data_IF_929414358080
#
_entry.id   IF_929414358080
#
_cell.length_a   1.000
_cell.length_b   1.000
_cell.length_c   1.000
_cell.angle_alpha   90.00
_cell.angle_beta   90.00
_cell.angle_gamma   90.00
#
_symmetry.space_group_name_H-M   'P 1'
#
loop_
_entity.id
_entity.type
_entity.pdbx_description
1 polymer ?
#
# COMPACT_ATOMS: atom_id res chain seq x y z
N UNK A 1 12.80 16.90 -6.58
CA UNK A 1 13.20 15.06 -6.81
C UNK A 1 11.63 14.38 -6.87
N UNK A 2 11.40 13.81 -8.13
CA UNK A 2 10.05 13.18 -8.04
C UNK A 2 10.19 11.65 -7.40
N UNK A 3 9.42 11.08 -6.90
CA UNK A 3 9.27 9.73 -6.29
C UNK A 3 8.93 8.93 -7.42
N UNK A 4 10.77 7.60 -7.25
CA UNK A 4 10.69 6.90 -8.23
C UNK A 4 9.48 5.98 -8.63
N UNK A 5 9.37 5.35 -7.65
CA UNK A 5 8.27 4.23 -7.03
C UNK A 5 6.80 4.84 -8.11
N UNK A 6 6.61 6.09 -7.59
CA UNK A 6 5.41 6.58 -7.89
C UNK A 6 5.82 6.94 -9.77
N UNK A 7 6.63 6.67 -10.33
CA UNK A 7 6.85 7.41 -11.91
C UNK A 7 6.76 5.69 -12.32
N UNK A 8 7.48 4.83 -11.28
CA UNK A 8 7.29 3.22 -12.01
C UNK A 8 5.68 3.17 -12.28
N UNK A 9 4.86 3.22 -11.22
CA UNK A 9 3.48 2.82 -11.33
C UNK A 9 2.58 3.54 -11.97
N UNK A 10 2.88 4.92 -12.53
CA UNK A 10 2.09 5.79 -13.20
C UNK A 10 2.35 5.38 -14.48
N UNK A 11 3.61 4.72 -15.29
CA UNK A 11 4.48 3.92 -16.59
C UNK A 11 3.19 3.17 -16.87
N UNK A 12 2.31 2.26 -15.73
CA UNK A 12 1.54 1.24 -16.34
C UNK A 12 0.35 1.75 -16.62
N UNK A 13 -0.44 3.23 -16.62
CA UNK A 13 -1.60 3.93 -16.68
C UNK A 13 -1.52 4.55 -18.30
N UNK A 14 -0.11 4.55 -18.96
CA UNK A 14 -0.17 5.03 -20.14
C UNK A 14 -0.23 4.04 -21.19
N UNK A 15 -0.69 2.93 -20.93
CA UNK A 15 -0.95 1.81 -21.51
C UNK A 15 -2.75 0.99 -21.30
N UNK A 16 -3.13 1.17 -20.20
CA UNK A 16 -4.43 0.99 -20.25
C UNK A 16 -5.43 2.07 -19.17
N UNK A 17 -6.72 2.36 -20.01
CA UNK A 17 -7.61 3.10 -19.67
C UNK A 17 -8.44 2.14 -18.08
N UNK A 18 -8.47 1.02 -18.32
CA UNK A 18 -9.04 0.50 -17.05
C UNK A 18 -8.42 0.05 -16.00
N UNK A 19 -7.58 0.39 -15.90
CA UNK A 19 -6.54 0.58 -14.43
C UNK A 19 -6.32 1.81 -13.54
N UNK A 20 -6.51 1.55 -12.41
CA UNK A 20 -6.38 3.13 -11.47
C UNK A 20 -5.03 2.62 -10.59
N UNK A 21 -4.83 4.36 -9.83
CA UNK A 21 -3.51 3.98 -9.36
C UNK A 21 -3.64 3.74 -7.33
N UNK A 22 -3.28 3.47 -6.57
CA UNK A 22 -3.73 3.44 -5.43
C UNK A 22 -2.48 3.53 -4.76
N UNK A 23 -2.70 4.41 -3.61
CA UNK A 23 -1.53 3.79 -2.72
C UNK A 23 -1.99 3.59 -1.12
N UNK A 24 -1.14 2.07 -0.68
CA UNK A 24 -1.31 1.43 0.50
C UNK A 24 -0.40 2.46 1.72
N UNK A 25 -1.22 3.15 2.46
CA UNK A 25 -0.11 4.30 2.93
C UNK A 25 0.22 3.65 4.89
N UNK A 26 0.69 4.07 5.54
CA UNK A 26 0.96 4.09 6.97
C UNK A 26 0.41 5.23 7.73
N UNK A 27 -1.00 4.92 7.72
CA UNK A 27 -1.76 6.44 8.51
C UNK A 27 -1.49 6.87 10.06
N UNK A 28 -0.41 5.93 10.52
CA UNK A 28 0.49 6.69 11.61
C UNK A 28 1.65 7.42 11.22
N UNK A 29 2.33 7.54 10.17
CA UNK A 29 3.24 8.23 9.77
C UNK A 29 2.63 9.23 9.19
N UNK A 30 1.80 8.88 8.70
CA UNK A 30 0.21 10.31 8.13
C UNK A 30 0.54 11.19 8.73
N UNK A 31 -0.17 11.12 10.06
CA UNK A 31 -0.67 11.74 11.41
C UNK A 31 0.46 12.19 11.88
N UNK A 32 1.36 11.80 12.00
CA UNK A 32 2.38 12.44 12.85
C UNK A 32 3.37 12.98 11.21
N UNK A 33 3.67 13.14 10.45
CA UNK A 33 4.25 14.20 9.32
C UNK A 33 3.14 15.25 8.93
N UNK A 34 1.50 15.06 9.07
CA UNK A 34 1.11 16.24 8.80
C UNK A 34 -0.22 16.75 9.64
N UNK A 35 0.08 16.72 10.95
CA UNK A 35 -0.85 16.86 12.13
C UNK A 35 -2.28 16.93 11.85
N UNK A 36 -2.35 15.59 10.90
CA UNK A 36 -4.15 15.39 10.49
C UNK A 36 -3.99 13.68 9.98
N UNK A 37 -5.48 13.51 10.52
CA UNK A 37 -5.73 12.07 10.70
C UNK A 37 -6.25 11.90 9.13
N UNK A 38 -5.93 10.65 8.80
CA UNK A 38 -6.69 10.11 7.66
C UNK A 38 -8.07 9.51 7.47
N UNK A 39 -9.13 9.87 6.74
CA UNK A 39 -10.63 10.10 7.26
C UNK A 39 -11.07 8.90 6.16
N UNK A 40 -12.12 8.64 6.26
CA UNK A 40 -12.75 8.00 5.01
C UNK A 40 -14.04 8.79 4.24
N UNK A 41 -13.11 8.37 2.98
CA UNK A 41 -14.08 9.15 1.93
C UNK A 41 -14.23 8.10 1.41
N UNK A 42 -15.92 8.11 0.57
CA UNK A 42 -16.65 7.04 -0.32
C UNK A 42 -15.64 7.19 -1.52
N UNK A 43 -15.36 5.67 -1.91
CA UNK A 43 -14.76 5.45 -3.37
C UNK A 43 -13.09 6.15 -3.39
N UNK A 44 -12.57 6.86 -2.40
CA UNK A 44 -11.33 7.55 -2.44
C UNK A 44 -10.26 6.95 -1.64
N UNK A 45 -10.81 6.49 -0.09
CA UNK A 45 -9.95 6.33 1.12
C UNK A 45 -10.17 4.99 2.21
N UNK A 46 -10.19 4.26 1.90
CA UNK A 46 -10.34 3.37 3.55
C UNK A 46 -9.48 2.63 4.46
N UNK A 47 -9.95 2.45 5.26
CA UNK A 47 -8.88 2.10 6.46
C UNK A 47 -8.75 0.26 5.93
N UNK A 48 -7.49 -0.27 6.09
CA UNK A 48 -8.08 -1.69 6.94
C UNK A 48 -8.26 -2.25 8.18
N UNK A 49 -8.44 -1.35 9.46
CA UNK A 49 -9.19 -1.64 10.61
C UNK A 49 -10.37 -0.83 10.23
N UNK A 50 -11.33 -2.27 9.91
CA UNK A 50 -12.76 -1.63 9.87
C UNK A 50 -13.86 -2.09 11.14
N UNK A 51 -12.64 -3.47 11.69
CA UNK A 51 -13.57 -4.07 12.35
C UNK A 51 -13.13 -3.89 14.11
N UNK A 52 -14.29 -3.94 15.25
CA UNK A 52 -13.87 -3.69 15.99
C UNK A 52 -13.18 -4.87 16.62
N UNK A 53 -11.98 -4.64 17.63
CA UNK A 53 -11.77 -3.62 18.63
C UNK A 53 -10.75 -2.78 17.68
N UNK A 54 -10.21 -3.51 16.32
CA UNK A 54 -9.21 -1.66 16.03
C UNK A 54 -9.23 -1.20 14.87
N UNK A 55 -11.10 -0.68 14.84
CA UNK A 55 -11.56 0.69 14.31
C UNK A 55 -11.27 1.66 15.20
N UNK A 56 -10.74 1.46 16.11
CA UNK A 56 -10.68 2.54 17.34
C UNK A 56 -9.31 3.16 16.80
N UNK A 57 -8.24 2.38 16.57
CA UNK A 57 -7.02 3.08 15.65
C UNK A 57 -6.94 2.68 14.33
N UNK A 58 -8.28 2.98 13.62
CA UNK A 58 -8.51 2.95 12.39
C UNK A 58 -7.55 4.06 11.67
N UNK A 59 -7.69 4.88 12.22
CA UNK A 59 -6.99 6.27 11.44
C UNK A 59 -5.35 6.34 11.53
N UNK A 60 -4.97 5.53 12.72
CA UNK A 60 -2.95 4.97 13.09
C UNK A 60 -2.97 3.52 12.31
N UNK A 61 -4.54 3.14 11.60
CA UNK A 61 -3.62 2.07 10.95
C UNK A 61 -3.37 1.56 9.33
N UNK A 62 -3.07 1.04 8.75
CA UNK A 62 -2.70 0.95 7.12
C UNK A 62 -4.41 1.61 6.22
N UNK A 63 -3.90 2.21 5.37
CA UNK A 63 -5.22 3.01 4.64
C UNK A 63 -4.54 2.73 2.89
N UNK A 64 -5.80 2.17 2.56
CA UNK A 64 -5.97 2.15 1.21
C UNK A 64 -6.39 3.26 -0.06
N UNK A 65 -5.91 4.23 -0.48
CA UNK A 65 -5.72 5.46 -1.49
C UNK A 65 -6.13 5.58 -2.29
N UNK A 66 -7.38 5.82 -3.51
CA UNK A 66 -7.25 5.92 -4.98
C UNK A 66 -6.94 7.40 -5.10
N UNK A 67 -5.71 6.83 -6.26
CA UNK A 67 -4.93 8.23 -6.47
C UNK A 67 -6.04 8.88 -7.82
N UNK A 68 -7.27 9.58 -7.49
CA UNK A 68 -7.62 10.59 -8.67
C UNK A 68 -6.90 11.43 -9.30
N UNK A 69 -7.48 12.16 -10.48
CA UNK A 69 -7.18 13.86 -10.51
C UNK A 69 -7.16 14.85 -9.64
N UNK A 70 -7.05 14.68 -8.33
CA UNK A 70 -6.72 15.42 -6.78
C UNK A 70 -5.55 15.50 -7.07
N UNK A 71 -4.78 16.49 -7.10
CA UNK A 71 -3.28 16.83 -7.08
C UNK A 71 -2.79 16.75 -5.38
N UNK A 72 -3.94 17.32 -4.69
CA UNK A 72 -3.33 17.58 -3.54
C UNK A 72 -2.70 16.14 -2.63
N UNK A 73 -3.59 15.50 -2.25
CA UNK A 73 -3.33 14.16 -1.45
C UNK A 73 -2.16 13.23 -2.49
N UNK A 74 -2.19 13.08 -3.44
CA UNK A 74 -0.62 12.66 -4.21
C UNK A 74 0.50 13.49 -4.13
N UNK A 75 0.45 14.69 -3.58
CA UNK A 75 1.82 15.11 -3.41
C UNK A 75 1.82 15.04 -1.87
N UNK A 76 1.13 14.90 -1.17
CA UNK A 76 1.49 14.84 0.28
C UNK A 76 2.09 13.40 0.42
N UNK A 77 1.10 12.32 -0.56
CA UNK A 77 1.93 11.27 -0.56
C UNK A 77 3.33 10.68 -0.77
N UNK A 78 3.60 11.94 -1.65
CA UNK A 78 5.15 11.72 -2.40
C UNK A 78 5.77 12.32 -1.55
N UNK A 79 5.54 13.44 -0.67
CA UNK A 79 6.43 13.80 0.55
C UNK A 79 6.67 12.82 1.43
N UNK A 80 5.38 12.43 1.94
CA UNK A 80 5.58 11.27 3.12
C UNK A 80 6.40 10.22 2.72
N UNK A 81 6.28 9.57 1.98
CA UNK A 81 7.49 8.51 1.38
C UNK A 81 8.66 8.71 0.93
N UNK A 82 8.66 9.86 1.08
CA UNK A 82 10.40 10.63 0.58
C UNK A 82 10.88 10.90 2.21
N UNK A 83 10.13 10.78 3.34
CA UNK A 83 10.47 10.66 4.53
C UNK A 83 10.55 9.94 5.64
N UNK A 84 9.51 8.90 5.03
CA UNK A 84 9.40 7.26 6.01
C UNK A 84 8.91 6.24 4.66
N UNK A 85 9.72 5.28 5.33
CA UNK A 85 9.26 3.91 4.46
C UNK A 85 7.62 3.82 4.87
N UNK A 86 6.53 4.66 4.16
CA UNK A 86 5.35 4.94 4.33
C UNK A 86 4.30 4.55 3.69
N UNK A 87 4.56 4.81 2.40
CA UNK A 87 4.03 4.60 1.20
C UNK A 87 4.41 3.49 0.01
N UNK A 88 3.11 2.54 -0.55
CA UNK A 88 3.46 2.27 -1.57
C UNK A 88 2.47 2.20 -2.72
N UNK A 89 2.71 1.70 -3.88
CA UNK A 89 1.64 2.17 -4.63
C UNK A 89 1.49 1.18 -6.13
N UNK A 90 0.02 0.80 -5.99
CA UNK A 90 -0.71 0.10 -6.50
C UNK A 90 -1.16 0.34 -7.78
N UNK A 91 -0.97 -1.16 -8.63
CA UNK A 91 -1.86 -0.88 -9.75
C UNK A 91 -2.66 -1.88 -10.60
N UNK A 92 -3.90 -1.60 -10.39
CA UNK A 92 -4.88 -1.97 -9.91
C UNK A 92 -6.07 -2.03 -10.66
N UNK A 93 -7.14 -2.98 -11.55
CA UNK A 93 -8.72 -2.87 -12.09
C UNK A 93 -9.19 -3.08 -11.33
N UNK A 94 -9.14 -3.38 -9.99
CA UNK A 94 -10.12 -3.97 -9.04
C UNK A 94 -10.47 -2.67 -8.26
N UNK A 95 -11.46 -2.28 -7.63
CA UNK A 95 -12.49 -1.44 -6.95
C UNK A 95 -11.37 -1.48 -5.77
N UNK A 96 -11.73 -0.25 -5.14
CA UNK A 96 -10.57 0.37 -3.82
C UNK A 96 -11.53 -0.50 -2.77
N UNK A 97 -12.56 -1.12 -2.64
CA UNK A 97 -13.31 -2.10 -1.73
C UNK A 97 -12.70 -3.55 -2.24
N UNK A 98 -12.81 -3.81 -2.91
CA UNK A 98 -12.45 -4.58 -3.69
C UNK A 98 -10.58 -5.10 -2.79
N UNK A 99 -9.78 -4.01 -3.25
CA UNK A 99 -8.64 -4.16 -2.53
C UNK A 99 -8.57 -3.96 -1.19
N UNK A 100 -9.53 -3.70 -0.20
CA UNK A 100 -9.37 -2.96 1.02
C UNK A 100 -9.83 -4.87 1.53
N UNK A 101 -11.06 -5.33 0.95
CA UNK A 101 -11.00 -6.31 1.22
C UNK A 101 -10.18 -7.83 1.10
N UNK A 102 -9.35 -7.34 -0.01
CA UNK A 102 -8.13 -8.09 -0.15
C UNK A 102 -7.10 -8.38 0.72
N UNK A 103 -6.50 -6.64 1.04
CA UNK A 103 -5.62 -6.86 2.37
C UNK A 103 -5.99 -7.07 3.58
N UNK A 104 -7.16 -6.88 4.42
CA UNK A 104 -7.92 -7.40 5.22
C UNK A 104 -7.36 -8.74 5.61
N UNK A 105 -6.99 -9.67 4.68
CA UNK A 105 -7.33 -11.11 4.83
C UNK A 105 -5.41 -11.36 5.04
N UNK A 106 -4.63 -10.42 4.89
CA UNK A 106 -3.08 -10.26 4.91
C UNK A 106 -2.80 -9.80 6.57
N UNK A 107 -3.52 -9.13 7.02
CA UNK A 107 -2.91 -8.17 8.28
C UNK A 107 -2.94 -8.90 9.27
N UNK A 108 -3.81 -10.06 9.95
CA UNK A 108 -3.30 -10.75 10.42
C UNK A 108 -2.76 -12.27 10.39
N UNK A 109 -2.18 -12.13 10.62
CA UNK A 109 -1.26 -13.55 10.50
C UNK A 109 -0.90 -14.49 11.68
N UNK A 110 -1.08 -15.86 11.53
CA UNK A 110 -1.03 -17.03 12.59
C UNK A 110 0.32 -17.43 12.65
N UNK A 111 0.90 -16.95 13.72
CA UNK A 111 2.41 -17.35 14.17
C UNK A 111 1.87 -19.06 14.30
N UNK A 112 3.14 -19.87 14.06
CA UNK A 112 3.21 -21.66 14.49
C UNK A 112 2.73 -21.99 16.25
N UNK A 113 3.15 -20.78 16.76
CA UNK A 113 2.81 -20.98 18.15
C UNK A 113 0.81 -20.31 18.22
N UNK A 114 0.24 -20.49 17.23
CA UNK A 114 -1.55 -19.89 17.14
C UNK A 114 -1.36 -18.34 17.90
N UNK A 115 0.14 -17.48 17.91
CA UNK A 115 -0.56 -16.44 18.16
C UNK A 115 -0.75 -15.51 17.21
N UNK A 116 -1.83 -14.78 17.41
CA UNK A 116 -1.94 -13.38 16.19
C UNK A 116 -0.89 -12.08 16.33
N UNK A 117 -0.17 -11.86 15.01
CA UNK A 117 0.87 -11.05 14.43
C UNK A 117 0.12 -10.16 13.34
N UNK A 118 0.63 -8.57 13.41
CA UNK A 118 0.15 -7.70 12.82
C UNK A 118 0.90 -7.65 11.64
N UNK A 119 0.78 -7.82 10.65
CA UNK A 119 1.61 -7.62 9.13
C UNK A 119 1.42 -6.13 8.92
N UNK A 120 2.72 -5.50 9.05
CA UNK A 120 3.18 -4.22 8.68
C UNK A 120 3.16 -4.33 6.94
N UNK A 121 2.14 -4.34 6.26
CA UNK A 121 2.21 -4.79 4.59
C UNK A 121 2.49 -3.42 4.00
N UNK A 122 2.00 -2.20 4.51
CA UNK A 122 1.99 -0.78 4.23
C UNK A 122 3.70 -0.47 4.57
N UNK A 123 4.84 -1.00 5.72
CA UNK A 123 6.09 -0.83 5.51
C UNK A 123 6.89 -1.27 4.15
N UNK A 124 7.16 -0.64 3.27
CA UNK A 124 8.31 -0.92 1.93
C UNK A 124 9.05 -2.21 2.21
N UNK A 125 9.97 -1.95 3.58
CA UNK A 125 10.86 -2.49 3.75
C UNK A 125 10.27 -4.22 3.85
N UNK A 126 8.99 -4.29 4.39
CA UNK A 126 8.47 -5.85 4.75
C UNK A 126 8.10 -6.10 3.91
N UNK A 127 7.67 -5.49 2.77
CA UNK A 127 7.34 -5.88 1.45
C UNK A 127 8.36 -6.20 0.62
N UNK A 128 10.24 -6.37 1.06
CA UNK A 128 11.20 -6.15 0.21
C UNK A 128 11.73 -7.49 1.00
N UNK A 129 11.20 -8.02 2.45
CA UNK A 129 11.07 -9.19 2.64
C UNK A 129 10.12 -10.32 2.59
N UNK A 130 8.88 -9.33 2.64
CA UNK A 130 8.31 -10.74 1.77
C UNK A 130 8.66 -11.30 0.20
N UNK A 131 8.98 -10.32 -0.34
CA UNK A 131 9.10 -11.30 -1.33
C UNK A 131 10.34 -11.98 -1.82
N UNK A 132 11.15 -11.94 0.08
CA UNK A 132 12.31 -13.51 -0.48
C UNK A 132 11.58 -14.29 0.28
N UNK A 133 10.82 -14.36 0.88
CA UNK A 133 9.83 -15.49 2.51
C UNK A 133 8.69 -16.30 1.78
N UNK A 134 7.79 -15.48 0.71
CA UNK A 134 6.67 -16.13 0.76
C UNK A 134 6.88 -17.27 -0.56
N UNK A 135 6.25 -17.96 -0.25
CA UNK A 135 6.47 -19.17 -1.55
C UNK A 135 5.58 -18.67 -2.95
N UNK A 136 5.55 -19.41 -3.97
CA UNK A 136 4.95 -18.91 -5.27
C UNK A 136 3.20 -18.22 -5.10
N UNK A 137 2.73 -19.49 -4.38
CA UNK A 137 1.19 -19.89 -4.12
C UNK A 137 0.64 -18.76 -3.17
N UNK A 138 1.76 -18.22 -2.02
CA UNK A 138 1.24 -16.90 -0.74
C UNK A 138 1.93 -15.62 -1.71
N UNK A 139 2.78 -15.74 -2.49
CA UNK A 139 2.86 -14.61 -3.15
C UNK A 139 2.10 -14.19 -4.60
N UNK A 140 1.52 -15.39 -5.12
CA UNK A 140 0.17 -14.93 -6.20
C UNK A 140 -1.53 -14.64 -5.60
N UNK A 141 -0.91 -15.46 -4.57
CA UNK A 141 -2.43 -15.19 -3.42
C UNK A 141 -2.47 -13.19 -3.24
N UNK A 142 -0.98 -13.08 -2.62
CA UNK A 142 -0.83 -11.69 -1.87
C UNK A 142 -1.12 -10.92 -3.20
N UNK A 143 -0.58 -10.63 -4.45
CA UNK A 143 -0.64 -9.94 -5.70
C UNK A 143 -1.41 -9.94 -6.88
N UNK A 144 -2.23 -11.05 -6.63
CA UNK A 144 -3.10 -11.39 -7.50
C UNK A 144 -4.12 -10.11 -7.97
N UNK A 145 -4.72 -9.14 -7.49
CA UNK A 145 -5.62 -8.22 -7.62
C UNK A 145 -4.25 -7.13 -8.32
N UNK A 146 -2.68 -7.23 -8.32
CA UNK A 146 -2.30 -6.19 -8.59
C UNK A 146 -1.61 -6.40 -10.22
N UNK A 147 -1.97 -5.22 -10.72
CA UNK A 147 -0.63 -5.01 -12.06
C UNK A 147 0.89 -4.58 -11.66
N UNK A 148 0.98 -4.01 -10.90
CA UNK A 148 1.90 -3.14 -10.26
C UNK A 148 1.87 -3.26 -8.84
N UNK A 149 2.79 -3.04 -8.16
CA UNK A 149 3.18 -2.69 -6.72
C UNK A 149 4.58 -2.55 -6.76
N UNK A 150 4.88 -1.36 -6.17
CA UNK A 150 6.08 -0.23 -6.31
C UNK A 150 6.50 0.46 -5.01
N UNK A 151 7.78 0.21 -4.51
CA UNK A 151 7.57 1.24 -3.66
C UNK A 151 9.15 1.59 -3.34
N UNK A 152 9.48 2.83 -2.84
CA UNK A 152 10.57 3.16 -2.45
C UNK A 152 11.58 2.37 -1.14
N UNK A 153 12.52 2.49 -1.39
CA UNK A 153 13.32 1.17 -0.04
C UNK A 153 14.74 1.75 -0.65
N UNK A 154 15.62 2.34 0.10
CA UNK A 154 16.50 2.95 0.36
C UNK A 154 17.25 3.82 -1.32
N UNK A 155 16.25 4.61 -1.54
CA UNK A 155 16.43 5.31 -2.73
C UNK A 155 16.19 4.61 -3.59
N UNK A 156 16.08 3.24 -4.25
CA UNK A 156 15.39 2.47 -5.28
C UNK A 156 14.16 2.17 -5.41
N UNK A 157 13.63 1.91 -6.50
CA UNK A 157 12.21 1.30 -6.56
C UNK A 157 12.64 -0.39 -6.04
N UNK A 158 11.41 -0.94 -5.64
CA UNK A 158 11.31 -2.57 -5.35
C UNK A 158 10.13 -2.89 -6.02
N UNK A 159 9.72 -3.68 -6.63
CA UNK A 159 8.51 -4.18 -7.23
C UNK A 159 7.97 -5.48 -6.38
N UNK A 160 7.18 -5.43 -5.44
CA UNK A 160 6.85 -6.57 -4.61
C UNK A 160 6.16 -7.67 -5.91
N UNK A 161 5.24 -7.02 -7.33
CA UNK A 161 4.87 -8.26 -7.83
C UNK A 161 5.87 -8.35 -8.46
N UNK A 162 7.28 -8.63 -9.01
CA UNK A 162 7.83 -8.84 -9.66
C UNK A 162 9.46 -9.29 -8.72
N UNK A 163 9.43 -9.50 -7.50
CA UNK A 163 9.77 -10.19 -6.12
C UNK A 163 11.42 -9.06 -6.58
N UNK A 164 11.74 -7.87 -7.00
CA UNK A 164 13.21 -7.17 -7.54
C UNK A 164 12.78 -5.81 -7.10
N UNK A 165 14.24 -5.19 -7.01
CA UNK A 165 14.42 -3.76 -7.61
C UNK A 165 14.64 -3.71 -9.32
N UNK A 166 13.89 -2.61 -9.09
CA UNK A 166 14.25 -2.08 -10.71
C UNK A 166 14.28 -0.39 -10.79
N UNK A 167 14.66 -0.54 -11.85
CA UNK A 167 15.76 1.08 -12.23
C UNK A 167 15.20 1.87 -13.78
#
# INVERSE_FOLDING_TARGET
MSSISFNHAVKHLIHSSEVALFALVDGLQYERFFYEELTIQQDISMPLFEEYPDSRIAFAGPWVIKISGNTNIREKLIELEKTFPSVSWLVSTSSLAELTIHFQKYINITLPNNQIALLRIQDPRVQVRLGKILNEDQHKGLTCLMEGWTATVENMAYSLKLKKFIY
#
